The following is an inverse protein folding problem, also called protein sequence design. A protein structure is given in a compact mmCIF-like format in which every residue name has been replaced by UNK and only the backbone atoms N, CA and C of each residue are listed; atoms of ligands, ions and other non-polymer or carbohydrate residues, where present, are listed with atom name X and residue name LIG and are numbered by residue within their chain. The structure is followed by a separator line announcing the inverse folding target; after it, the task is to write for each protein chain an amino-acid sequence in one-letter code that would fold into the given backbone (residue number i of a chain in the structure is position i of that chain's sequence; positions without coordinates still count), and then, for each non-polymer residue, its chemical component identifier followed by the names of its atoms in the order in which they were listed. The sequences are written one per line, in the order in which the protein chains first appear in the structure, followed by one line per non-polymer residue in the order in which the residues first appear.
data_IF_206279853683
#
_entry.id   IF_206279853683
#
_cell.length_a   1.000
_cell.length_b   1.000
_cell.length_c   1.000
_cell.angle_alpha   90.00
_cell.angle_beta   90.00
_cell.angle_gamma   90.00
#
_symmetry.space_group_name_H-M   'P 1'
#
loop_
_entity.id
_entity.type
_entity.pdbx_description
1 polymer ?
#
# COMPACT_ATOMS: atom_id res chain seq x y z
N UNK A 1 9.65 -20.05 11.00
CA UNK A 1 10.63 -21.05 10.60
C UNK A 1 10.96 -21.34 9.75
N UNK A 2 11.82 -20.64 8.56
CA UNK A 2 11.96 -20.86 7.73
C UNK A 2 12.01 -21.68 6.41
N UNK A 3 11.23 -22.18 6.05
CA UNK A 3 11.57 -23.70 5.28
C UNK A 3 11.74 -23.13 3.72
N UNK A 4 13.11 -23.55 3.11
CA UNK A 4 12.85 -24.22 1.39
C UNK A 4 12.58 -22.82 0.74
N UNK A 5 14.01 -21.95 0.05
CA UNK A 5 14.30 -21.64 -0.89
C UNK A 5 15.86 -22.13 -1.67
N UNK A 6 16.15 -23.11 -1.61
CA UNK A 6 18.02 -23.36 -2.24
C UNK A 6 18.20 -23.02 -3.61
N UNK A 7 18.35 -21.79 -3.33
CA UNK A 7 18.50 -21.21 -4.36
C UNK A 7 19.11 -19.65 -3.65
N UNK A 8 20.42 -18.97 -3.94
CA UNK A 8 21.22 -17.98 -3.53
C UNK A 8 20.63 -16.93 -4.12
N UNK A 9 19.36 -16.56 -4.16
CA UNK A 9 18.60 -15.38 -4.94
C UNK A 9 19.03 -14.64 -3.88
N UNK A 10 19.87 -13.00 -4.22
CA UNK A 10 20.51 -12.34 -3.30
C UNK A 10 19.37 -11.12 -3.80
N UNK A 11 18.32 -11.21 -3.00
CA UNK A 11 16.81 -10.04 -3.31
C UNK A 11 17.51 -8.71 -2.82
N UNK A 12 17.15 -7.72 -3.05
CA UNK A 12 17.29 -6.57 -2.41
C UNK A 12 16.60 -6.51 -1.36
N UNK A 13 17.02 -6.14 -0.53
CA UNK A 13 16.51 -5.97 1.21
C UNK A 13 16.10 -4.98 1.58
N UNK A 14 15.62 -3.95 2.45
CA UNK A 14 15.95 -2.66 2.99
C UNK A 14 15.47 -2.76 4.49
N UNK A 15 16.58 -2.94 5.22
CA UNK A 15 16.27 -2.63 7.16
C UNK A 15 16.15 -1.84 7.19
N UNK A 16 14.58 -1.73 8.15
CA UNK A 16 14.20 -0.45 8.63
C UNK A 16 14.58 -0.48 9.82
N UNK A 17 14.89 0.99 10.70
CA UNK A 17 15.24 1.33 11.70
C UNK A 17 14.15 1.56 12.89
N UNK A 18 13.33 -0.04 12.96
CA UNK A 18 11.70 -0.55 13.60
C UNK A 18 11.66 -1.69 13.86
N UNK A 19 11.49 -1.80 15.48
CA UNK A 19 11.22 -3.50 15.41
C UNK A 19 10.23 -3.84 14.88
N UNK A 20 10.28 -5.13 14.53
CA UNK A 20 9.40 -6.20 14.30
C UNK A 20 8.21 -5.96 14.95
N UNK A 21 6.88 -5.43 15.21
CA UNK A 21 6.16 -5.82 16.07
C UNK A 21 4.40 -4.95 15.40
N UNK A 22 3.31 -5.93 15.11
CA UNK A 22 2.23 -5.65 14.96
C UNK A 22 1.76 -4.62 14.91
N UNK A 23 1.70 -3.98 16.17
CA UNK A 23 1.03 -2.57 16.69
C UNK A 23 2.31 -1.30 15.90
N UNK A 24 3.19 -2.32 15.93
CA UNK A 24 4.19 -0.68 14.87
C UNK A 24 4.28 -1.18 13.07
N UNK A 25 3.38 -1.60 12.37
CA UNK A 25 3.09 -1.79 11.15
C UNK A 25 3.08 -0.32 10.60
N UNK A 26 1.95 0.76 11.04
CA UNK A 26 1.66 1.90 10.65
C UNK A 26 3.13 2.80 10.12
N UNK A 27 4.23 2.86 11.58
CA UNK A 27 5.29 3.45 11.25
C UNK A 27 6.29 2.83 10.45
N UNK A 28 6.39 1.29 10.14
CA UNK A 28 7.16 0.80 9.02
C UNK A 28 6.76 0.96 8.18
N UNK A 29 5.31 0.87 7.80
CA UNK A 29 5.01 1.54 6.58
C UNK A 29 5.24 2.68 5.74
N UNK A 30 5.13 4.01 6.85
CA UNK A 30 5.77 5.05 6.71
C UNK A 30 6.80 5.59 6.46
N UNK A 31 7.52 4.88 7.44
CA UNK A 31 9.09 4.23 6.81
C UNK A 31 9.33 3.75 5.78
N UNK A 32 8.90 3.05 5.33
CA UNK A 32 8.55 2.09 4.15
C UNK A 32 8.75 3.08 2.61
N UNK A 33 7.62 3.83 3.01
CA UNK A 33 6.88 4.70 1.75
C UNK A 33 8.03 6.12 1.80
N UNK A 34 8.32 6.45 3.16
CA UNK A 34 9.45 7.09 3.24
C UNK A 34 10.24 7.35 2.14
N UNK A 35 10.97 5.98 2.07
CA UNK A 35 12.32 5.36 1.56
C UNK A 35 12.18 5.34 -0.01
N UNK A 36 10.75 5.05 -0.21
CA UNK A 36 10.39 4.78 -1.72
C UNK A 36 10.38 5.78 -2.22
N UNK A 37 9.62 7.14 -1.61
CA UNK A 37 9.97 8.39 -2.22
C UNK A 37 10.91 9.20 -2.27
N UNK A 38 11.71 8.91 -1.39
CA UNK A 38 13.17 9.71 -0.96
C UNK A 38 14.37 8.98 -2.58
N UNK A 39 13.92 7.88 -2.85
CA UNK A 39 15.03 6.88 -3.31
C UNK A 39 14.70 6.73 -4.76
N UNK A 40 13.32 5.88 -4.78
CA UNK A 40 12.72 4.88 -5.91
C UNK A 40 11.79 5.39 -7.02
N UNK A 41 11.05 6.67 -6.51
CA UNK A 41 9.57 7.22 -6.79
C UNK A 41 9.56 7.36 -8.05
N UNK A 42 10.74 8.20 -8.69
CA UNK A 42 10.68 8.34 -10.26
C UNK A 42 10.97 7.17 -11.06
N UNK A 43 11.33 6.24 -10.79
CA UNK A 43 11.84 4.76 -11.02
C UNK A 43 11.03 3.88 -11.51
N UNK A 44 9.66 3.88 -10.81
CA UNK A 44 8.53 3.02 -10.75
C UNK A 44 6.91 3.80 -11.16
N UNK A 45 5.91 3.49 -11.52
CA UNK A 45 4.96 3.92 -12.49
C UNK A 45 3.86 3.66 -11.08
N UNK A 46 3.60 2.42 -10.31
CA UNK A 46 3.25 1.89 -9.35
C UNK A 46 4.15 1.10 -8.17
N UNK A 47 3.36 1.01 -7.04
CA UNK A 47 4.24 1.23 -5.66
C UNK A 47 3.18 0.05 -5.30
N UNK A 48 3.68 -1.41 -5.10
CA UNK A 48 2.38 -2.80 -4.58
C UNK A 48 3.52 -2.76 -3.11
N UNK A 49 1.98 -2.95 -2.20
CA UNK A 49 2.60 -3.39 -0.72
C UNK A 49 1.47 -4.55 -1.09
N UNK A 50 2.13 -5.32 0.11
CA UNK A 50 1.78 -6.44 -0.26
C UNK A 50 2.31 -7.54 0.86
N UNK A 51 1.72 -8.79 1.77
CA UNK A 51 2.59 -9.00 2.54
C UNK A 51 2.99 -10.91 2.39
N UNK A 52 3.86 -11.06 3.11
CA UNK A 52 4.66 -12.18 2.54
C UNK A 52 4.41 -13.59 2.27
N UNK A 53 2.69 -13.47 2.44
CA UNK A 53 1.79 -14.76 2.33
C UNK A 53 0.61 -14.12 1.11
N UNK A 54 0.79 -13.20 0.38
CA UNK A 54 0.26 -12.24 -0.72
C UNK A 54 0.77 -13.12 -2.36
N UNK A 55 -0.23 -13.61 -3.02
CA UNK A 55 -0.39 -14.34 -4.41
C UNK A 55 -0.45 -13.38 -5.40
N UNK A 56 0.24 -13.02 -6.16
CA UNK A 56 0.13 -11.88 -7.17
C UNK A 56 -0.14 -12.82 -8.62
N UNK A 57 -1.32 -12.18 -9.34
CA UNK A 57 -0.62 -12.42 -10.82
C UNK A 57 -0.32 -11.24 -11.37
N UNK A 58 0.41 -11.02 -11.56
CA UNK A 58 1.37 -9.97 -12.47
C UNK A 58 0.42 -9.74 -13.85
N UNK A 59 -0.05 -10.72 -14.66
CA UNK A 59 -0.56 -10.50 -15.99
C UNK A 59 -2.20 -9.46 -15.36
N UNK A 60 -2.90 -10.10 -14.95
CA UNK A 60 -4.27 -9.24 -14.26
C UNK A 60 -3.82 -8.07 -13.58
N UNK A 61 -2.90 -8.18 -12.74
CA UNK A 61 -2.40 -6.70 -12.08
C UNK A 61 -2.05 -5.94 -13.45
N UNK A 62 -1.31 -6.27 -14.19
CA UNK A 62 -0.91 -5.00 -15.66
C UNK A 62 -1.87 -4.84 -16.25
N UNK A 63 -2.81 -5.90 -16.50
CA UNK A 63 -3.96 -5.50 -17.50
C UNK A 63 -5.00 -4.37 -16.41
N UNK A 64 -5.46 -4.79 -15.38
CA UNK A 64 -5.76 -3.72 -14.32
C UNK A 64 -5.64 -2.54 -14.25
N UNK A 65 -3.88 -2.26 -14.48
CA UNK A 65 -3.75 -1.08 -13.85
C UNK A 65 -3.28 -0.15 -15.80
N UNK A 66 -3.33 -0.54 -16.56
CA UNK A 66 -3.16 -0.27 -18.23
C UNK A 66 -3.98 0.77 -18.39
N UNK A 67 -5.88 1.11 -17.65
CA UNK A 67 -5.85 2.08 -18.50
C UNK A 67 -6.27 3.59 -17.61
N UNK A 68 -5.10 3.62 -16.46
CA UNK A 68 -5.10 4.54 -15.02
C UNK A 68 -3.49 5.20 -15.39
N UNK A 69 -3.34 6.36 -15.32
CA UNK A 69 -2.53 7.02 -15.49
C UNK A 69 -1.06 7.21 -14.22
N UNK A 70 -0.29 6.85 -14.24
CA UNK A 70 0.48 6.98 -13.07
C UNK A 70 0.63 8.17 -12.34
N UNK A 71 0.48 9.06 -13.31
CA UNK A 71 0.29 10.64 -12.60
C UNK A 71 -0.22 11.24 -11.97
N UNK A 72 -1.72 10.36 -11.54
CA UNK A 72 -2.92 11.21 -11.26
C UNK A 72 -3.14 10.03 -9.95
N UNK A 73 -3.42 10.96 -9.04
CA UNK A 73 -3.38 10.25 -7.50
C UNK A 73 -4.87 9.26 -7.22
N UNK A 74 -4.23 7.79 -7.17
CA UNK A 74 -5.02 6.60 -7.20
C UNK A 74 -4.43 5.54 -6.19
N UNK A 75 -4.87 5.30 -5.34
CA UNK A 75 -5.17 4.15 -4.51
C UNK A 75 -5.97 2.78 -5.11
N UNK A 76 -5.32 1.79 -5.23
CA UNK A 76 -5.86 0.27 -5.57
C UNK A 76 -5.92 -0.56 -4.26
N UNK A 77 -7.24 -1.15 -4.36
CA UNK A 77 -7.34 -2.19 -3.02
C UNK A 77 -8.50 -2.57 -3.08
N UNK A 78 -8.67 -3.99 -2.08
CA UNK A 78 -9.81 -3.88 -1.84
C UNK A 78 -10.80 -3.17 -0.41
N UNK A 79 -11.49 -2.82 -1.00
CA UNK A 79 -12.18 -1.46 -0.16
C UNK A 79 -13.44 -1.94 0.71
N UNK A 80 -12.87 -1.07 2.40
CA UNK A 80 -14.25 -1.46 3.25
C UNK A 80 -14.28 -0.08 3.71
N UNK A 81 -15.80 -0.11 4.24
CA UNK A 81 -16.14 1.11 4.83
C UNK A 81 -16.18 1.15 6.19
N UNK A 82 -15.78 0.56 6.94
CA UNK A 82 -16.11 0.00 8.22
C UNK A 82 -15.80 1.46 9.29
N UNK A 83 -14.46 1.70 8.59
CA UNK A 83 -13.77 2.99 9.64
C UNK A 83 -13.73 4.18 9.11
N UNK A 84 -13.52 4.30 7.78
CA UNK A 84 -13.44 5.66 7.09
C UNK A 84 -14.25 5.72 6.19
N UNK A 85 -15.17 6.79 6.01
CA UNK A 85 -16.25 7.11 5.33
C UNK A 85 -16.44 7.39 3.97
N UNK A 86 -14.89 7.74 3.18
CA UNK A 86 -14.60 6.82 1.40
C UNK A 86 -13.89 6.10 1.61
N UNK A 87 -13.93 4.45 2.44
CA UNK A 87 -13.25 3.50 2.99
C UNK A 87 -11.88 3.67 3.10
N UNK A 88 -11.33 2.19 3.28
CA UNK A 88 -9.97 1.95 3.18
C UNK A 88 -9.66 0.70 2.52
N UNK A 89 -7.96 0.30 2.09
CA UNK A 89 -7.96 -0.54 1.16
C UNK A 89 -7.42 -1.69 2.68
N UNK A 90 -8.11 -2.94 2.77
CA UNK A 90 -7.36 -3.60 3.01
C UNK A 90 -6.11 -4.28 3.05
N UNK A 91 -4.66 -4.29 3.80
CA UNK A 91 -3.58 -4.42 3.73
C UNK A 91 -3.90 -5.77 3.85
N UNK A 92 -4.06 -6.93 3.81
CA UNK A 92 -4.27 -8.65 3.49
C UNK A 92 -3.59 -8.42 2.03
N UNK A 93 -4.73 -8.41 1.43
CA UNK A 93 -4.80 -8.34 -0.16
C UNK A 93 -3.96 -7.77 -0.98
N UNK A 94 -3.37 -7.17 -0.10
CA UNK A 94 -2.02 -5.84 -0.71
C UNK A 94 -3.13 -4.21 -1.16
N UNK A 95 -1.84 -3.43 -1.44
CA UNK A 95 -2.65 -2.12 -1.89
C UNK A 95 -1.59 -1.61 -2.60
N UNK A 96 -2.21 -0.95 -3.84
CA UNK A 96 -1.45 -0.30 -4.76
C UNK A 96 -1.44 0.78 -5.06
N UNK A 97 -0.16 2.10 -4.90
CA UNK A 97 -0.29 3.38 -5.47
C UNK A 97 -0.02 3.70 -6.49
N UNK A 98 0.05 4.78 -7.14
CA UNK A 98 -0.08 5.22 -8.79
C UNK A 98 1.29 6.09 -8.08
N UNK A 99 2.55 6.75 -8.50
CA UNK A 99 3.83 7.27 -8.34
C UNK A 99 2.87 8.62 -7.99
N UNK A 100 1.90 9.60 -8.18
CA UNK A 100 1.60 10.69 -7.81
C UNK A 100 0.89 10.35 -6.27
N UNK A 101 -0.33 9.13 -6.13
CA UNK A 101 -0.47 9.01 -4.81
C UNK A 101 0.15 8.95 -3.82
N UNK A 102 1.63 8.20 -3.97
CA UNK A 102 2.50 7.97 -3.10
C UNK A 102 3.48 9.18 -2.64
N UNK A 103 3.47 10.30 -3.77
CA UNK A 103 4.09 11.39 -3.55
C UNK A 103 3.29 12.52 -2.66
N UNK A 104 1.58 12.16 -2.94
CA UNK A 104 0.98 13.12 -2.06
C UNK A 104 0.72 12.47 -0.69
N UNK A 105 0.67 11.32 -0.55
CA UNK A 105 0.71 10.44 1.13
C UNK A 105 1.91 10.67 1.58
N UNK A 106 3.13 10.88 1.30
CA UNK A 106 4.35 10.88 1.56
C UNK A 106 4.70 12.52 2.01
N UNK A 107 4.12 13.23 1.37
CA UNK A 107 3.78 14.70 1.60
C UNK A 107 2.91 15.07 2.33
N UNK A 108 1.87 14.17 2.42
CA UNK A 108 0.99 14.94 3.91
C UNK A 108 0.77 13.74 4.94
N UNK A 109 2.27 12.68 5.21
CA UNK A 109 2.62 11.61 6.35
C UNK A 109 2.93 13.13 7.54
N UNK A 110 3.16 14.31 7.67
CA UNK A 110 4.01 14.68 8.62
C UNK A 110 3.21 15.51 8.80
N UNK A 111 2.14 15.92 8.21
CA UNK A 111 0.77 16.96 8.86
C UNK A 111 -0.31 15.61 9.59
N UNK A 112 -0.36 16.59 10.93
CA UNK A 112 -1.54 15.46 11.47
C UNK A 112 -2.59 15.44 11.25
N UNK A 113 -3.18 16.71 10.48
CA UNK A 113 -4.16 17.28 10.23
C UNK A 113 -4.67 16.31 8.97
N UNK A 114 -3.90 16.34 8.19
CA UNK A 114 -3.79 14.84 6.90
C UNK A 114 -3.98 14.08 7.01
N UNK A 115 -2.47 13.09 8.09
CA UNK A 115 -2.39 12.24 8.36
C UNK A 115 -2.74 11.81 10.24
N UNK A 116 -3.45 12.07 11.15
CA UNK A 116 -3.56 11.68 12.17
C UNK A 116 -3.00 10.54 12.79
N UNK A 117 -2.24 10.61 14.28
CA UNK A 117 -1.79 9.65 15.05
C UNK A 117 -3.28 8.34 14.95
N UNK A 118 -2.77 7.19 14.41
CA UNK A 118 -3.93 6.26 14.54
C UNK A 118 -3.38 5.00 15.42
N UNK A 119 -4.09 4.05 16.20
CA UNK A 119 -4.21 3.02 16.89
C UNK A 119 -2.85 2.80 16.40
N UNK A 120 -1.63 2.29 17.35
CA UNK A 120 -0.47 1.43 16.71
C UNK A 120 -0.77 -0.31 16.04
N UNK A 121 -1.09 -0.36 14.84
CA UNK A 121 -1.11 -1.87 13.81
C UNK A 121 -2.33 -1.66 13.18
N UNK A 122 -3.28 -0.67 12.62
CA UNK A 122 -4.25 -0.17 11.77
C UNK A 122 -3.57 0.83 10.49
N UNK A 123 -3.14 -0.21 10.32
CA UNK A 123 -2.08 0.55 8.89
C UNK A 123 -3.03 0.68 7.94
N UNK A 124 -4.17 -0.10 7.57
CA UNK A 124 -4.97 0.11 6.56
C UNK A 124 -5.78 1.29 6.59
N UNK A 125 -6.88 1.18 7.82
CA UNK A 125 -7.11 2.40 8.30
C UNK A 125 -6.25 3.71 7.93
N UNK A 126 -5.16 3.99 8.63
CA UNK A 126 -4.51 4.98 8.37
C UNK A 126 -4.35 5.31 6.51
N UNK A 127 -4.22 4.64 5.80
CA UNK A 127 -4.05 4.81 4.92
C UNK A 127 -5.10 5.34 3.71
N UNK A 128 -6.37 4.64 4.48
CA UNK A 128 -7.79 5.29 3.81
C UNK A 128 -8.20 6.51 4.63
N UNK A 129 -7.73 7.11 6.01
CA UNK A 129 -7.63 8.69 6.61
C UNK A 129 -7.25 9.18 5.90
N UNK A 130 -5.85 8.95 5.78
CA UNK A 130 -4.85 9.80 4.68
C UNK A 130 -5.07 10.08 3.65
N UNK A 131 -5.66 9.05 3.02
CA UNK A 131 -6.03 9.43 1.25
C UNK A 131 -7.39 10.28 1.81
N UNK A 132 -8.22 9.71 2.44
CA UNK A 132 -9.65 11.04 1.91
C UNK A 132 -9.46 12.40 2.37
N UNK A 133 -8.48 12.95 3.54
CA UNK A 133 -7.93 14.25 4.17
C UNK A 133 -6.88 15.02 2.55
N UNK A 134 -6.33 14.14 1.81
CA UNK A 134 -5.41 14.00 1.12
C UNK A 134 -6.53 14.00 -0.48
N UNK A 135 -7.37 13.90 -0.67
CA UNK A 135 -8.07 13.79 -1.73
C UNK A 135 -7.33 12.53 -2.94
N UNK A 136 -6.94 11.55 -2.30
CA UNK A 136 -6.62 10.43 -3.10
C UNK A 136 -7.49 9.65 -3.46
N UNK A 137 -7.56 9.52 -4.97
CA UNK A 137 -9.36 8.38 -5.38
C UNK A 137 -8.37 7.02 -4.73
N UNK A 138 -9.77 6.47 -4.19
CA UNK A 138 -9.40 5.03 -4.06
C UNK A 138 -10.70 4.37 -4.78
N UNK A 139 -9.77 2.98 -5.62
CA UNK A 139 -10.71 2.36 -6.10
C UNK A 139 -10.67 0.63 -5.91
N UNK A 140 -11.76 0.34 -5.70
CA UNK A 140 -12.21 -0.76 -5.35
C UNK A 140 -11.75 -2.27 -6.02
N UNK A 141 -10.39 -2.72 -6.15
CA UNK A 141 -10.09 -3.63 -7.07
C UNK A 141 -11.04 -5.04 -6.96
N UNK A 142 -11.95 -5.61 -6.03
CA UNK A 142 -12.70 -6.34 -5.83
C UNK A 142 -14.25 -6.99 -7.37
N UNK A 143 -14.45 -7.88 -7.44
CA UNK A 143 -15.41 -8.12 -8.86
C UNK A 143 -16.72 -8.23 -8.05
N UNK A 144 -17.59 -8.45 -8.98
CA UNK A 144 -18.97 -8.07 -8.43
C UNK A 144 -19.64 -8.98 -7.54
N UNK A 145 -18.76 -10.07 -7.48
CA UNK A 145 -18.74 -11.09 -6.19
C UNK A 145 -17.85 -11.00 -4.80
N UNK A 146 -16.80 -9.71 -4.77
CA UNK A 146 -16.44 -9.65 -3.44
C UNK A 146 -14.99 -10.59 -3.64
N UNK A 147 -14.68 -10.96 -4.64
CA UNK A 147 -13.26 -11.94 -4.84
C UNK A 147 -12.31 -11.14 -5.74
N UNK A 148 -11.31 -10.91 -4.51
CA UNK A 148 -9.59 -10.46 -4.58
C UNK A 148 -9.16 -11.03 -5.64
N UNK A 149 -8.61 -9.68 -6.30
CA UNK A 149 -7.54 -10.14 -7.79
C UNK A 149 -6.76 -10.70 -7.52
N UNK A 150 -6.13 -10.71 -5.92
CA UNK A 150 -5.24 -11.45 -5.62
C UNK A 150 -5.40 -12.53 -4.65
N UNK A 151 -5.65 -13.98 -4.71
CA UNK A 151 -6.28 -14.72 -4.23
C UNK A 151 -5.62 -15.25 -3.00
N UNK A 152 -5.40 -15.45 -1.59
CA UNK A 152 -5.46 -15.95 -0.62
C UNK A 152 -5.43 -17.40 -0.56
#
# INVERSE_FOLDING_TARGET
MRHGLKDNINLPYLNLPIEEARNLLWDKWRLAFKWVFENEIENFDYILRADDNTYIIMENLKAFLSPYNPNDAFIFGSTFKHFVKTGYPSGGPGVIFTREALKQFVGGMYNLEMCPEIPSGFEDIGIGECAEKLNITKIDTRDDRVSFFFQN
#
